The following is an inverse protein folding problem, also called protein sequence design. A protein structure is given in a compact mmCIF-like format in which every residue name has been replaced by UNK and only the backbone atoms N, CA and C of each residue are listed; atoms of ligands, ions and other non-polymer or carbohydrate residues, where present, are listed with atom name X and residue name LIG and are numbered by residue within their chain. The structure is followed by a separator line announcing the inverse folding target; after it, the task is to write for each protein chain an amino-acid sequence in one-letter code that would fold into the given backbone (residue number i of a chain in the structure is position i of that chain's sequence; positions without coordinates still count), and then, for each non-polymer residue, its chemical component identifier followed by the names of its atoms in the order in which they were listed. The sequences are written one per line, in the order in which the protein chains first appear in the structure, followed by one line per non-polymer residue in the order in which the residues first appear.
data_IF_996810490862
#
_entry.id   IF_996810490862
#
_cell.length_a   1.000
_cell.length_b   1.000
_cell.length_c   1.000
_cell.angle_alpha   90.00
_cell.angle_beta   90.00
_cell.angle_gamma   90.00
#
_symmetry.space_group_name_H-M   'P 1'
#
loop_
_entity.id
_entity.type
_entity.pdbx_description
1 polymer ?
#
# COMPACT_ATOMS: atom_id res chain seq x y z
N UNK A 1 52.34 18.92 -14.12
CA UNK A 1 51.82 17.98 -12.49
C UNK A 1 51.04 19.19 -11.92
N UNK A 2 49.60 18.92 -12.28
CA UNK A 2 48.30 19.35 -11.72
C UNK A 2 47.68 18.30 -11.26
N UNK A 3 48.04 17.17 -11.49
CA UNK A 3 46.50 16.47 -10.61
C UNK A 3 46.59 16.24 -9.50
N UNK A 4 47.29 16.49 -8.60
CA UNK A 4 47.45 16.02 -7.49
C UNK A 4 46.63 16.73 -6.60
N UNK A 5 46.43 17.77 -6.69
CA UNK A 5 45.23 19.10 -5.60
C UNK A 5 43.95 18.69 -6.08
N UNK A 6 43.32 18.37 -7.24
CA UNK A 6 41.76 17.61 -7.50
C UNK A 6 41.69 16.35 -6.86
N UNK A 7 42.64 15.48 -6.97
CA UNK A 7 42.43 14.16 -5.85
C UNK A 7 41.66 14.03 -4.33
N UNK A 8 42.28 14.96 -3.63
CA UNK A 8 41.50 15.07 -2.29
C UNK A 8 40.16 15.66 -2.17
N UNK A 9 39.93 16.63 -3.45
CA UNK A 9 38.92 17.16 -3.44
C UNK A 9 37.61 16.61 -4.09
N UNK A 10 38.04 15.72 -5.03
CA UNK A 10 37.03 14.63 -5.40
C UNK A 10 36.39 13.40 -4.56
N UNK A 11 37.36 12.91 -3.58
CA UNK A 11 37.13 12.21 -2.51
C UNK A 11 36.20 12.50 -1.45
N UNK A 12 36.67 13.64 -1.09
CA UNK A 12 35.51 14.98 -0.30
C UNK A 12 33.80 15.00 -0.64
N UNK A 13 34.03 14.97 -2.07
CA UNK A 13 32.76 15.49 -3.17
C UNK A 13 32.43 14.00 -2.70
N UNK A 14 33.24 12.89 -2.93
CA UNK A 14 32.19 11.04 -3.05
C UNK A 14 31.78 11.17 -1.24
N UNK A 15 32.66 11.30 -0.53
CA UNK A 15 32.31 10.86 0.69
C UNK A 15 31.32 11.71 1.48
N UNK A 16 31.00 13.45 1.27
CA UNK A 16 29.83 14.26 1.17
C UNK A 16 28.85 13.40 0.82
N UNK A 17 28.84 13.29 -0.50
CA UNK A 17 27.70 12.52 -1.34
C UNK A 17 27.35 11.18 -0.85
N UNK A 18 28.20 10.43 -0.14
CA UNK A 18 28.00 9.18 0.38
C UNK A 18 27.48 9.65 1.25
N UNK A 19 27.34 10.33 2.37
CA UNK A 19 27.18 10.71 3.30
C UNK A 19 25.52 11.16 3.70
N UNK A 20 25.13 11.85 2.39
CA UNK A 20 24.09 12.64 1.77
C UNK A 20 23.05 11.51 1.63
N UNK A 21 23.33 10.32 0.47
CA UNK A 21 22.72 9.28 0.40
C UNK A 21 22.33 8.44 1.70
N UNK A 22 22.94 8.03 2.59
CA UNK A 22 22.81 7.45 3.39
C UNK A 22 22.02 8.33 4.65
N UNK A 23 22.17 9.51 4.72
CA UNK A 23 21.19 10.62 5.20
C UNK A 23 19.61 10.34 4.46
N UNK A 24 19.62 10.36 3.41
CA UNK A 24 18.06 10.33 2.60
C UNK A 24 17.64 8.98 3.01
N UNK A 25 18.61 7.94 2.71
CA UNK A 25 17.82 6.38 3.26
C UNK A 25 17.44 6.58 4.43
N UNK A 26 18.80 7.11 5.51
CA UNK A 26 18.22 6.93 6.90
C UNK A 26 16.57 7.78 7.89
N UNK A 27 16.84 8.97 7.05
CA UNK A 27 15.54 10.13 7.46
C UNK A 27 14.37 9.41 6.79
N UNK A 28 13.96 8.73 5.84
CA UNK A 28 13.37 8.16 5.43
C UNK A 28 11.91 8.23 5.96
N UNK A 29 10.61 9.14 5.78
CA UNK A 29 9.63 8.89 6.19
C UNK A 29 8.55 8.35 5.39
N UNK A 30 7.28 7.40 5.82
CA UNK A 30 6.67 6.89 5.41
C UNK A 30 5.35 7.52 5.58
N UNK A 31 4.51 7.80 4.34
CA UNK A 31 3.07 7.93 4.38
C UNK A 31 2.00 7.25 5.34
N UNK A 32 2.24 6.04 5.01
CA UNK A 32 0.78 5.67 5.37
C UNK A 32 1.59 4.45 6.42
N UNK A 33 0.54 4.41 7.86
CA UNK A 33 0.74 3.75 9.23
C UNK A 33 0.06 2.67 9.19
N UNK A 34 0.24 0.98 9.29
CA UNK A 34 -0.64 0.71 9.13
C UNK A 34 -1.90 0.49 10.02
N UNK A 35 -1.43 1.16 11.37
CA UNK A 35 -2.57 1.14 12.29
C UNK A 35 -3.48 2.24 11.92
N UNK A 36 -3.76 3.38 11.03
CA UNK A 36 -3.94 4.45 10.69
C UNK A 36 -5.24 3.92 9.61
N UNK A 37 -4.65 3.01 8.54
CA UNK A 37 -5.15 2.63 7.28
C UNK A 37 -5.86 1.53 8.08
N UNK A 38 -5.81 0.55 9.12
CA UNK A 38 -6.50 -0.37 9.77
C UNK A 38 -7.76 0.51 10.75
N UNK A 39 -7.89 1.74 11.72
CA UNK A 39 -8.59 2.21 12.04
C UNK A 39 -9.59 3.11 10.72
N UNK A 40 -9.25 3.40 9.70
CA UNK A 40 -10.17 4.51 8.35
C UNK A 40 -11.15 3.28 7.84
N UNK A 41 -10.52 1.86 7.74
CA UNK A 41 -11.01 0.65 7.51
C UNK A 41 -12.40 0.61 8.45
N UNK A 42 -11.62 0.64 9.34
CA UNK A 42 -13.10 -0.30 10.61
C UNK A 42 -14.12 1.04 10.47
N UNK A 43 -13.34 2.24 11.26
CA UNK A 43 -14.50 3.23 10.82
C UNK A 43 -15.75 3.31 10.20
N UNK A 44 -14.58 2.98 8.51
CA UNK A 44 -15.82 2.65 7.71
C UNK A 44 -16.70 2.19 7.70
N UNK A 45 -16.85 0.53 8.67
CA UNK A 45 -17.43 -0.64 8.66
C UNK A 45 -18.31 -0.06 9.47
N UNK A 46 -18.81 0.91 9.96
CA UNK A 46 -19.63 1.21 11.09
C UNK A 46 -20.93 2.02 10.10
N UNK A 47 -20.30 1.81 8.85
CA UNK A 47 -21.36 2.81 8.24
C UNK A 47 -22.63 1.36 7.91
N UNK A 48 -22.34 0.25 8.07
CA UNK A 48 -23.70 -0.74 8.14
C UNK A 48 -24.44 -0.61 8.23
N UNK A 49 -25.22 0.04 9.24
CA UNK A 49 -26.72 0.87 9.50
C UNK A 49 -27.71 1.51 8.99
N UNK A 50 -26.89 1.70 7.81
CA UNK A 50 -27.40 2.65 7.07
C UNK A 50 -28.71 1.46 5.69
N UNK A 51 -29.89 2.16 5.36
CA UNK A 51 -30.29 1.61 4.09
C UNK A 51 -29.91 1.82 3.02
N UNK A 52 -29.53 0.41 2.71
CA UNK A 52 -28.81 0.15 1.48
C UNK A 52 -29.49 -0.73 0.37
N UNK A 53 -30.19 -0.65 -0.91
CA UNK A 53 -30.80 -1.40 -1.37
C UNK A 53 -29.95 -2.76 -2.14
N UNK A 54 -28.89 -3.08 -1.84
CA UNK A 54 -28.23 -3.97 -2.41
C UNK A 54 -27.00 -4.18 -1.59
N UNK A 55 -26.30 -5.83 -1.26
CA UNK A 55 -25.23 -5.50 -0.74
C UNK A 55 -23.27 -5.17 -1.69
N UNK A 56 -24.22 -4.74 -2.87
CA UNK A 56 -23.59 -4.87 -4.34
C UNK A 56 -23.01 -2.56 -3.95
N UNK A 57 -24.12 -1.99 -3.67
CA UNK A 57 -24.13 -0.56 -3.28
C UNK A 57 -23.75 -0.08 -1.78
N UNK A 58 -23.86 -1.02 -0.50
CA UNK A 58 -23.03 -1.03 0.23
C UNK A 58 -21.85 -1.13 0.35
N UNK A 59 -21.01 -2.22 -0.40
CA UNK A 59 -19.34 -2.41 -0.62
C UNK A 59 -18.94 -1.42 -1.27
N UNK A 60 -19.75 -0.43 -2.27
CA UNK A 60 -19.38 0.58 -2.47
C UNK A 60 -19.46 2.11 -1.96
N UNK A 61 -20.38 2.07 -0.98
CA UNK A 61 -20.39 3.18 -0.54
C UNK A 61 -19.34 3.21 1.06
N UNK A 62 -19.02 1.68 1.02
CA UNK A 62 -18.09 1.85 1.96
C UNK A 62 -16.31 2.38 1.69
N UNK A 63 -16.22 1.77 -0.10
CA UNK A 63 -15.01 1.60 -0.74
C UNK A 63 -14.78 3.37 -0.76
N UNK A 64 -16.13 4.22 -1.02
CA UNK A 64 -15.73 5.58 -1.04
C UNK A 64 -15.66 6.60 -0.07
N UNK A 65 -16.19 5.84 1.26
CA UNK A 65 -15.92 6.55 2.20
C UNK A 65 -14.48 6.44 3.15
N UNK A 66 -13.94 4.64 2.51
CA UNK A 66 -12.75 4.72 2.80
C UNK A 66 -11.95 5.79 2.01
N UNK A 67 -12.07 5.85 0.79
CA UNK A 67 -11.17 6.79 -0.41
C UNK A 67 -11.30 8.25 0.18
N UNK A 68 -12.32 8.68 0.33
CA UNK A 68 -12.91 10.22 0.89
C UNK A 68 -11.72 10.12 2.37
N UNK A 69 -11.65 9.09 2.94
CA UNK A 69 -10.93 9.90 4.65
C UNK A 69 -9.27 9.62 4.25
N UNK A 70 -9.24 8.69 3.30
CA UNK A 70 -7.62 8.78 2.98
C UNK A 70 -7.00 9.96 1.92
N UNK A 71 -8.30 9.92 1.15
CA UNK A 71 -8.14 11.60 0.52
C UNK A 71 -8.04 13.29 1.42
N UNK A 72 -8.99 12.76 2.90
CA UNK A 72 -8.77 13.82 3.71
C UNK A 72 -7.55 13.82 4.33
N UNK A 73 -7.07 12.67 4.85
CA UNK A 73 -5.76 12.50 5.32
C UNK A 73 -4.23 12.95 4.70
N UNK A 74 -4.46 12.46 3.62
CA UNK A 74 -2.72 12.49 3.04
C UNK A 74 -3.44 13.42 0.81
N UNK A 75 -4.35 14.18 1.29
CA UNK A 75 -4.28 14.90 -0.27
C UNK A 75 -4.16 14.19 -1.08
N UNK A 76 -3.40 14.93 -1.98
CA UNK A 76 -3.49 14.41 -3.59
C UNK A 76 -2.25 13.17 -3.93
N UNK A 77 -1.76 12.68 -2.18
CA UNK A 77 -1.35 11.19 -2.71
C UNK A 77 -2.33 10.14 -2.67
N UNK A 78 -3.47 10.71 -2.95
CA UNK A 78 -4.65 9.34 -2.94
C UNK A 78 -5.05 10.02 -4.69
N UNK A 79 -5.61 8.90 -5.21
CA UNK A 79 -5.87 8.80 -6.75
C UNK A 79 -6.93 9.79 -6.56
N UNK A 80 -7.77 10.66 -7.31
CA UNK A 80 -8.61 11.00 -7.21
C UNK A 80 -9.73 10.08 -8.40
N UNK A 81 -8.84 9.03 -9.34
CA UNK A 81 -9.67 8.62 -10.32
C UNK A 81 -9.65 6.98 -10.30
N UNK A 82 -9.72 6.24 -9.21
CA UNK A 82 -8.97 4.92 -8.91
C UNK A 82 -9.71 4.19 -10.24
N UNK A 83 -9.08 3.29 -10.64
CA UNK A 83 -9.15 2.20 -11.58
C UNK A 83 -9.34 1.11 -11.10
N UNK A 84 -10.22 -0.17 -11.63
CA UNK A 84 -10.13 -1.64 -10.92
C UNK A 84 -9.62 -2.34 -12.05
N UNK A 85 -8.68 -3.06 -11.26
CA UNK A 85 -7.75 -3.81 -12.53
C UNK A 85 -7.77 -5.37 -12.23
N UNK A 86 -7.49 -6.34 -12.94
CA UNK A 86 -7.87 -8.03 -12.79
C UNK A 86 -6.27 -8.10 -12.73
N UNK A 87 -6.03 -9.26 -11.68
CA UNK A 87 -5.23 -9.87 -11.12
C UNK A 87 -5.14 -10.94 -11.33
N UNK A 88 -4.37 -12.14 -11.61
CA UNK A 88 -4.22 -13.32 -11.59
C UNK A 88 -2.79 -13.38 -11.41
N UNK A 89 -2.46 -14.03 -9.83
CA UNK A 89 -1.09 -14.36 -9.53
C UNK A 89 -1.09 -15.26 -8.49
N UNK A 90 0.51 -16.34 -8.19
CA UNK A 90 0.11 -17.17 -7.30
C UNK A 90 -1.13 -18.22 -7.44
N UNK A 91 -1.41 -18.37 -8.06
CA UNK A 91 -3.04 -18.92 -8.64
C UNK A 91 -4.16 -18.53 -8.35
N UNK A 92 -3.92 -17.44 -6.95
CA UNK A 92 -5.46 -16.45 -7.01
C UNK A 92 -5.78 -15.88 -8.00
N UNK A 93 -6.69 -15.65 -8.14
CA UNK A 93 -7.95 -14.43 -9.10
C UNK A 93 -8.33 -13.01 -8.36
N UNK A 94 -8.39 -11.83 -8.37
CA UNK A 94 -8.94 -10.95 -8.16
C UNK A 94 -9.00 -9.79 -8.63
N UNK A 95 -9.64 -8.73 -7.83
CA UNK A 95 -9.38 -7.41 -8.53
C UNK A 95 -8.84 -6.32 -7.46
N UNK A 96 -7.77 -5.75 -7.94
CA UNK A 96 -7.34 -4.62 -7.27
C UNK A 96 -7.69 -3.04 -7.57
N UNK A 97 -7.85 -1.68 -6.58
CA UNK A 97 -7.79 -0.36 -7.19
C UNK A 97 -7.08 -0.21 -6.33
N UNK A 98 -6.05 0.89 -6.75
CA UNK A 98 -4.48 1.72 -6.52
C UNK A 98 -5.18 2.91 -6.11
N UNK A 99 -5.32 2.90 -4.84
CA UNK A 99 -5.59 4.40 -4.32
C UNK A 99 -3.97 5.32 -4.08
N UNK A 100 -2.69 4.49 -4.20
CA UNK A 100 -1.39 5.38 -3.80
C UNK A 100 -0.63 3.96 -4.18
N UNK A 101 0.60 5.03 -5.09
CA UNK A 101 1.35 3.90 -5.49
C UNK A 101 2.80 4.90 -5.60
N UNK A 102 3.63 4.55 -4.48
CA UNK A 102 5.45 5.13 -4.55
C UNK A 102 6.33 3.98 -4.90
N UNK A 103 7.77 4.34 -4.66
CA UNK A 103 8.97 3.67 -4.91
C UNK A 103 9.14 2.66 -3.56
N UNK A 104 8.32 2.88 -2.48
CA UNK A 104 8.23 2.15 -1.08
C UNK A 104 7.36 2.36 -0.57
N UNK A 105 6.19 2.17 -1.29
CA UNK A 105 4.10 2.54 -0.45
C UNK A 105 3.29 2.28 -1.23
N UNK A 106 2.71 1.13 -1.34
CA UNK A 106 1.21 1.46 -1.59
C UNK A 106 0.18 1.09 -0.94
N UNK A 107 -1.24 1.43 -1.41
CA UNK A 107 -2.11 1.56 -0.81
C UNK A 107 -3.23 1.35 -1.51
N UNK A 108 -3.69 -0.18 -1.47
CA UNK A 108 -4.86 -0.23 -2.55
C UNK A 108 -5.90 -1.46 -1.86
N UNK A 109 -7.24 -1.40 -2.70
CA UNK A 109 -8.27 -2.09 -2.30
C UNK A 109 -8.21 -3.00 -2.89
N UNK A 110 -8.10 -4.21 -2.39
CA UNK A 110 -8.35 -5.56 -3.09
C UNK A 110 -9.66 -6.69 -2.88
N UNK A 111 -9.84 -7.58 -3.67
CA UNK A 111 -11.19 -8.25 -3.23
C UNK A 111 -11.22 -9.23 -4.29
N UNK A 112 -11.93 -10.07 -4.26
CA UNK A 112 -13.01 -11.12 -5.34
C UNK A 112 -14.07 -11.68 -4.84
N UNK A 113 -14.73 -12.05 -6.14
CA UNK A 113 -16.43 -12.33 -5.39
C UNK A 113 -16.40 -13.55 -5.80
N UNK A 114 -15.76 -14.46 -5.88
CA UNK A 114 -14.97 -15.85 -6.11
C UNK A 114 -14.47 -16.45 -5.10
N UNK A 115 -14.28 -17.83 -4.78
CA UNK A 115 -13.41 -18.37 -3.54
C UNK A 115 -12.48 -18.55 -4.66
N UNK A 116 -11.30 -17.70 -4.11
CA UNK A 116 -10.22 -18.23 -4.50
C UNK A 116 -9.08 -18.69 -3.78
N UNK A 117 -7.80 -19.56 -4.32
CA UNK A 117 -6.76 -20.12 -3.65
C UNK A 117 -5.74 -19.96 -3.93
N UNK A 118 -4.72 -19.80 -3.34
CA UNK A 118 -3.49 -19.71 -4.12
C UNK A 118 -1.93 -19.53 -3.29
N UNK A 119 -0.97 -19.30 -3.97
CA UNK A 119 0.35 -18.42 -3.03
C UNK A 119 0.35 -17.14 -2.79
N UNK A 120 0.45 -16.18 -1.70
CA UNK A 120 0.14 -15.22 -1.18
C UNK A 120 1.39 -14.38 -2.23
N UNK A 121 2.54 -15.18 -2.35
CA UNK A 121 3.96 -14.67 -3.27
C UNK A 121 5.25 -14.36 -1.53
N UNK A 122 6.35 -13.97 -2.66
CA UNK A 122 7.37 -13.51 -1.56
C UNK A 122 8.02 -12.17 -1.79
N UNK A 123 7.95 -11.22 -1.14
CA UNK A 123 8.13 -9.92 -1.68
C UNK A 123 9.37 -9.43 -0.73
N UNK A 124 9.70 -8.47 -1.12
CA UNK A 124 10.86 -7.31 -0.02
C UNK A 124 9.96 -6.31 0.15
N UNK A 125 9.12 -6.52 0.80
CA UNK A 125 7.93 -5.74 1.21
C UNK A 125 7.23 -6.14 2.49
N UNK A 126 6.95 -5.07 3.67
CA UNK A 126 5.73 -5.29 4.23
C UNK A 126 4.51 -5.28 4.12
N UNK A 127 3.48 -6.53 3.75
CA UNK A 127 2.00 -6.27 3.78
C UNK A 127 1.28 -6.79 4.75
N UNK A 128 0.48 -5.61 5.05
CA UNK A 128 -0.95 -5.47 6.00
C UNK A 128 -1.65 -5.13 5.41
N UNK A 129 -2.97 -6.10 5.73
CA UNK A 129 -4.42 -6.96 4.54
C UNK A 129 -5.41 -6.31 6.40
N UNK A 130 -5.90 -5.40 5.95
CA UNK A 130 -7.64 -5.14 7.10
C UNK A 130 -8.66 -5.14 5.75
N UNK A 131 -9.14 -6.72 6.28
CA UNK A 131 -10.56 -7.37 6.20
C UNK A 131 -11.85 -6.56 6.52
N UNK A 132 -12.20 -5.85 5.22
CA UNK A 132 -13.60 -5.32 5.09
C UNK A 132 -14.50 -5.80 4.79
N UNK A 133 -14.79 -7.43 4.32
CA UNK A 133 -15.96 -8.05 3.76
C UNK A 133 -15.26 -9.18 3.58
N UNK A 134 -16.16 -10.20 4.59
CA UNK A 134 -15.67 -11.80 3.49
C UNK A 134 -15.22 -12.45 4.59
N UNK A 135 -14.17 -13.71 4.44
CA UNK A 135 -13.43 -14.40 4.97
C UNK A 135 -12.17 -14.73 4.66
N UNK A 136 -10.66 -14.73 5.47
CA UNK A 136 -9.80 -14.68 4.88
C UNK A 136 -8.57 -15.66 5.34
N UNK A 137 -8.07 -16.75 4.97
CA UNK A 137 -7.68 -17.80 5.80
C UNK A 137 -6.49 -18.14 5.26
N UNK A 138 -5.37 -17.98 6.29
CA UNK A 138 -4.31 -18.59 6.02
C UNK A 138 -3.40 -19.49 6.84
N UNK A 139 -2.91 -20.12 5.76
CA UNK A 139 -2.90 -21.54 6.36
C UNK A 139 -0.82 -21.68 6.43
N UNK A 140 -1.22 -21.97 8.15
CA UNK A 140 0.68 -21.23 8.73
C UNK A 140 1.70 -22.26 8.37
N UNK A 141 1.23 -23.79 7.55
CA UNK A 141 2.15 -24.60 7.27
C UNK A 141 2.68 -24.35 5.93
N UNK A 142 1.94 -23.48 5.01
CA UNK A 142 2.56 -23.39 4.01
C UNK A 142 3.35 -22.24 4.20
N UNK A 143 4.34 -21.71 4.68
CA UNK A 143 5.25 -20.52 5.21
C UNK A 143 5.42 -20.08 3.37
N UNK A 144 4.72 -18.87 3.17
CA UNK A 144 5.46 -17.86 2.55
C UNK A 144 4.88 -16.98 3.47
N UNK A 145 6.02 -16.04 3.94
CA UNK A 145 6.41 -15.11 4.71
C UNK A 145 5.42 -14.01 4.57
#
# INVERSE_FOLDING_TARGET
MKCWHSFPLLVALAAGGFFVLENIINTKTYLSDPATIEEIAKKSLSLEGGEFASPGERRQAIFANITAELQLRYGDHISQNPEWVFINAGGFIGTFCVLHASLTEYILIFGTPLVSSGHSGRYWADIYDTLVQGTKQRDPNVALL
#
